data_IF_160180778710
#
_entry.id   IF_160180778710
#
_cell.length_a   1.000
_cell.length_b   1.000
_cell.length_c   1.000
_cell.angle_alpha   90.00
_cell.angle_beta   90.00
_cell.angle_gamma   90.00
#
_symmetry.space_group_name_H-M   'P 1'
#
loop_
_entity.id
_entity.type
_entity.pdbx_description
1 polymer ?
2 polymer ?
#
# COMPACT_ATOMS: atom_id res chain seq x y z
N UNK A 5 -7.12 8.93 4.56
CA UNK A 5 -5.87 9.12 3.80
C UNK A 5 -6.15 9.50 2.36
N UNK A 6 -5.53 10.57 1.85
CA UNK A 6 -5.74 11.06 0.51
C UNK A 6 -4.60 10.62 -0.38
N UNK A 7 -4.81 9.56 -1.15
CA UNK A 7 -3.66 8.97 -1.82
C UNK A 7 -3.31 9.76 -3.05
N UNK A 8 -2.08 9.61 -3.54
CA UNK A 8 -1.59 10.37 -4.68
C UNK A 8 -2.42 10.13 -5.93
N UNK A 9 -2.51 8.86 -6.31
CA UNK A 9 -3.27 8.44 -7.48
C UNK A 9 -4.60 7.87 -7.03
N UNK A 10 -4.73 7.67 -5.73
CA UNK A 10 -5.88 6.98 -5.19
C UNK A 10 -5.63 5.49 -5.11
N UNK A 11 -4.60 5.12 -4.36
CA UNK A 11 -4.20 3.73 -4.26
C UNK A 11 -4.04 3.29 -2.81
N UNK A 12 -4.30 2.03 -2.53
CA UNK A 12 -4.87 1.66 -1.24
C UNK A 12 -3.84 1.37 -0.18
N UNK A 13 -4.24 1.79 1.00
CA UNK A 13 -3.45 1.68 2.21
C UNK A 13 -4.10 0.64 3.11
N UNK A 14 -3.35 -0.37 3.46
CA UNK A 14 -3.90 -1.46 4.22
C UNK A 14 -3.02 -1.84 5.40
N UNK A 15 -3.65 -2.33 6.45
CA UNK A 15 -2.95 -2.68 7.67
C UNK A 15 -2.48 -4.12 7.61
N UNK A 16 -1.18 -4.31 7.47
CA UNK A 16 -0.60 -5.64 7.48
C UNK A 16 -0.05 -5.97 8.87
N UNK A 17 -0.06 -7.25 9.21
CA UNK A 17 0.27 -7.72 10.57
C UNK A 17 1.66 -7.33 10.99
N UNK A 18 2.50 -7.10 10.00
CA UNK A 18 3.86 -6.60 10.21
C UNK A 18 3.85 -5.25 10.93
N UNK A 19 2.68 -4.62 10.90
CA UNK A 19 2.49 -3.34 11.55
C UNK A 19 2.79 -2.19 10.62
N UNK A 20 2.45 -2.39 9.36
CA UNK A 20 2.66 -1.39 8.32
C UNK A 20 1.37 -1.08 7.59
N UNK A 21 1.10 0.19 7.38
CA UNK A 21 0.00 0.59 6.53
C UNK A 21 0.53 0.77 5.12
N UNK A 22 0.35 -0.24 4.28
CA UNK A 22 1.06 -0.31 3.02
C UNK A 22 0.27 0.39 1.92
N UNK A 23 1.00 0.93 0.98
CA UNK A 23 0.44 1.55 -0.21
C UNK A 23 0.79 0.73 -1.45
N UNK A 24 -0.23 0.17 -2.10
CA UNK A 24 -0.01 -0.51 -3.38
C UNK A 24 -0.87 0.11 -4.47
N UNK A 25 -0.25 0.31 -5.62
CA UNK A 25 -0.92 0.95 -6.74
C UNK A 25 -0.90 0.02 -7.93
N UNK A 26 -2.03 -0.15 -8.58
CA UNK A 26 -2.12 -0.94 -9.80
C UNK A 26 -1.63 -0.13 -10.99
N UNK A 27 -1.59 1.18 -10.80
CA UNK A 27 -1.01 2.08 -11.79
C UNK A 27 0.50 2.15 -11.59
N UNK A 28 0.96 1.81 -10.39
CA UNK A 28 2.38 1.79 -10.08
C UNK A 28 2.95 0.38 -10.21
N UNK A 29 2.06 -0.62 -10.12
CA UNK A 29 2.44 -2.02 -10.21
C UNK A 29 3.43 -2.37 -9.10
N UNK A 30 3.34 -1.68 -7.97
CA UNK A 30 4.30 -1.90 -6.90
C UNK A 30 3.74 -1.68 -5.53
N UNK A 31 4.36 -2.40 -4.65
CA UNK A 31 4.03 -2.40 -3.25
C UNK A 31 5.04 -1.55 -2.47
N UNK A 32 4.55 -0.45 -1.93
CA UNK A 32 5.38 0.47 -1.17
C UNK A 32 4.86 0.52 0.28
N UNK A 33 5.76 0.78 1.23
CA UNK A 33 5.40 0.72 2.65
C UNK A 33 4.49 1.88 3.07
N UNK A 34 5.06 3.07 3.12
CA UNK A 34 4.48 4.18 3.86
C UNK A 34 3.84 5.26 2.99
N UNK A 35 2.98 6.08 3.60
CA UNK A 35 2.08 6.96 2.89
C UNK A 35 2.83 7.95 2.00
N UNK A 36 2.54 7.85 0.69
CA UNK A 36 3.29 8.50 -0.37
C UNK A 36 2.90 9.90 -0.59
N UNK A 37 1.92 10.06 0.09
CA UNK A 37 1.10 11.27 0.10
C UNK A 37 1.67 12.29 1.08
N UNK A 38 2.63 11.85 1.88
CA UNK A 38 3.32 12.74 2.80
C UNK A 38 4.58 13.25 2.13
N UNK B 1 13.00 -3.53 3.85
CA UNK B 1 12.46 -4.90 3.73
C UNK B 1 11.38 -4.97 2.65
N UNK B 2 11.06 -6.17 2.15
CA UNK B 2 9.97 -6.35 1.18
C UNK B 2 8.60 -6.40 1.87
N UNK B 3 7.58 -5.66 1.39
CA UNK B 3 6.22 -5.82 1.88
C UNK B 3 5.52 -6.90 1.06
N UNK B 4 4.23 -7.22 1.34
CA UNK B 4 3.48 -8.16 0.53
C UNK B 4 3.61 -7.84 -0.97
N UNK B 5 3.63 -8.86 -1.81
CA UNK B 5 3.87 -8.68 -3.25
C UNK B 5 2.83 -7.76 -3.88
N UNK B 6 2.98 -7.50 -5.18
CA UNK B 6 2.02 -6.67 -5.88
C UNK B 6 0.70 -7.43 -6.00
N UNK B 7 -0.32 -6.82 -5.44
CA UNK B 7 -1.49 -7.49 -4.92
C UNK B 7 -2.70 -6.58 -5.03
N UNK B 8 -3.93 -7.11 -5.15
CA UNK B 8 -5.10 -6.27 -5.00
C UNK B 8 -5.46 -6.23 -3.52
N UNK B 9 -6.06 -5.13 -3.05
CA UNK B 9 -5.79 -4.61 -1.72
C UNK B 9 -6.67 -5.17 -0.62
N UNK B 10 -6.09 -5.21 0.56
CA UNK B 10 -6.61 -5.97 1.70
C UNK B 10 -7.16 -5.05 2.78
N UNK B 11 -8.14 -5.54 3.50
CA UNK B 11 -8.85 -4.72 4.49
C UNK B 11 -8.74 -5.32 5.90
N UNK B 12 -9.12 -6.60 6.10
CA UNK B 12 -9.09 -7.23 7.42
C UNK B 12 -7.67 -7.53 7.89
#
# INVERSE_FOLDING_TARGET
GAMEGPLPDGWEQAMTQDGEIYYINHKNKTTSWLDPRL
TPPPAYLPPEDP
#
